data_IF_962176610835
#
_entry.id   IF_962176610835
#
_cell.length_a   1.000
_cell.length_b   1.000
_cell.length_c   1.000
_cell.angle_alpha   90.00
_cell.angle_beta   90.00
_cell.angle_gamma   90.00
#
_symmetry.space_group_name_H-M   'P 1'
#
loop_
_entity.id
_entity.type
_entity.pdbx_description
1 polymer ?
#
# COMPACT_ATOMS: atom_id res chain seq x y z
N UNK A 1 -1.64 -13.26 -22.12
CA UNK A 1 -1.35 -12.62 -21.40
C UNK A 1 -2.15 -14.48 -20.40
N UNK A 2 -1.07 -15.48 -19.37
CA UNK A 2 -0.93 -16.59 -18.69
C UNK A 2 -1.91 -16.59 -17.73
N UNK A 3 -2.95 -17.11 -17.28
CA UNK A 3 -3.59 -17.70 -16.37
C UNK A 3 -3.24 -17.22 -14.92
N UNK A 4 -1.71 -17.62 -14.99
CA UNK A 4 -1.10 -17.40 -13.26
C UNK A 4 -0.54 -15.61 -13.56
N UNK A 5 -0.29 -15.31 -14.74
CA UNK A 5 -0.08 -13.33 -14.80
C UNK A 5 -1.44 -12.87 -14.13
N UNK A 6 -2.61 -13.51 -14.36
CA UNK A 6 -3.62 -12.90 -13.95
C UNK A 6 -4.17 -13.11 -12.62
N UNK A 7 -3.68 -14.29 -11.95
CA UNK A 7 -3.81 -14.65 -10.87
C UNK A 7 -2.97 -13.88 -9.61
N UNK A 8 -1.88 -13.79 -10.09
CA UNK A 8 -0.58 -12.86 -9.42
C UNK A 8 -1.31 -11.45 -9.18
N UNK A 9 -1.77 -10.80 -10.51
CA UNK A 9 -1.88 -9.25 -10.54
C UNK A 9 -3.44 -9.05 -9.42
N UNK A 10 -4.50 -10.01 -9.41
CA UNK A 10 -5.57 -10.32 -8.82
C UNK A 10 -4.85 -10.05 -6.88
N UNK A 11 -3.97 -11.15 -6.85
CA UNK A 11 -3.38 -11.32 -5.29
C UNK A 11 -2.58 -10.13 -5.38
N UNK A 12 -1.78 -9.04 -5.96
CA UNK A 12 -0.77 -8.39 -5.81
C UNK A 12 -1.99 -7.29 -4.82
N UNK A 13 -3.43 -7.08 -6.09
CA UNK A 13 -4.17 -5.77 -5.50
C UNK A 13 -5.32 -6.13 -4.18
N UNK A 14 -5.19 -7.41 -4.37
CA UNK A 14 -5.84 -8.03 -2.99
C UNK A 14 -4.65 -7.65 -1.79
N UNK A 15 -3.56 -8.15 -1.69
CA UNK A 15 -2.85 -7.45 -0.78
C UNK A 15 -2.74 -6.24 -0.40
N UNK A 16 -2.27 -5.44 -1.41
CA UNK A 16 -3.00 -3.84 -1.13
C UNK A 16 -3.60 -3.25 -0.22
N UNK A 17 -5.03 -4.05 -0.84
CA UNK A 17 -6.22 -3.54 -0.09
C UNK A 17 -6.58 -4.36 1.25
N UNK A 18 -5.88 -5.29 1.35
CA UNK A 18 -5.74 -5.98 2.89
C UNK A 18 -4.40 -5.16 3.75
N UNK A 19 -3.84 -4.81 2.98
CA UNK A 19 -2.65 -3.90 4.06
C UNK A 19 -3.44 -2.10 3.79
N UNK A 20 -4.22 -1.88 3.31
CA UNK A 20 -4.76 -1.11 3.50
C UNK A 20 -5.65 -0.97 4.94
N UNK A 21 -6.62 -2.31 4.63
CA UNK A 21 -7.58 -2.27 5.71
C UNK A 21 -6.88 -2.70 7.15
N UNK A 22 -5.32 -3.41 6.79
CA UNK A 22 -4.69 -3.28 8.19
C UNK A 22 -3.86 -1.94 8.76
N UNK A 23 -4.33 -0.92 8.13
CA UNK A 23 -3.56 0.34 8.23
C UNK A 23 -4.84 1.20 8.72
N UNK A 24 -6.08 0.70 8.33
CA UNK A 24 -7.17 1.16 8.86
C UNK A 24 -7.30 0.75 10.22
N UNK A 25 -7.04 -0.63 10.69
CA UNK A 25 -7.42 -1.70 11.61
C UNK A 25 -7.13 -0.67 12.88
N UNK A 26 -5.93 -0.16 13.06
CA UNK A 26 -5.18 0.84 14.17
C UNK A 26 -5.82 1.66 14.24
N UNK A 27 -6.63 2.34 13.58
CA UNK A 27 -7.77 3.33 13.60
C UNK A 27 -9.01 3.02 14.46
N UNK A 28 -9.27 1.81 14.94
CA UNK A 28 -10.38 0.87 16.03
C UNK A 28 -9.50 1.57 17.35
N UNK A 29 -10.65 2.64 18.07
CA UNK A 29 -10.13 3.42 19.44
C UNK A 29 -9.76 2.61 19.92
N UNK A 30 -9.52 1.27 19.91
CA UNK A 30 -8.84 0.24 21.36
C UNK A 30 -7.46 0.58 21.22
N UNK A 31 -6.58 0.67 20.29
CA UNK A 31 -5.56 0.61 20.47
C UNK A 31 -4.35 1.85 20.01
N UNK A 32 -4.96 2.38 20.19
CA UNK A 32 -4.59 4.20 19.62
C UNK A 32 -3.94 4.55 18.29
N UNK A 33 -3.91 5.13 17.71
CA UNK A 33 -3.06 5.70 16.25
C UNK A 33 -1.89 5.09 16.46
N UNK A 34 -1.33 4.31 15.19
CA UNK A 34 -0.26 4.34 15.13
C UNK A 34 0.98 5.64 15.26
N UNK A 35 2.17 5.52 15.63
CA UNK A 35 3.38 6.53 16.03
C UNK A 35 3.42 6.84 14.27
N UNK A 36 4.34 8.06 13.97
CA UNK A 36 4.57 8.27 12.93
C UNK A 36 5.59 7.47 12.19
N UNK A 37 6.68 7.41 13.03
CA UNK A 37 7.57 6.25 12.65
C UNK A 37 7.13 5.28 12.27
N UNK A 38 6.45 4.55 12.61
CA UNK A 38 5.54 3.34 12.19
C UNK A 38 5.14 3.47 10.92
N UNK A 39 4.40 4.59 10.75
CA UNK A 39 3.65 4.52 9.43
C UNK A 39 4.20 4.61 8.94
N UNK A 40 5.73 4.92 8.76
CA UNK A 40 6.45 4.99 7.77
C UNK A 40 7.24 4.07 7.41
N UNK A 41 7.70 3.40 8.28
CA UNK A 41 8.22 1.82 8.34
C UNK A 41 7.46 0.90 7.78
N UNK A 42 5.91 0.85 8.31
CA UNK A 42 4.94 0.47 7.28
C UNK A 42 4.88 0.93 5.73
N UNK A 43 4.88 1.69 5.56
CA UNK A 43 4.76 2.24 3.99
C UNK A 43 5.76 1.69 3.20
N UNK A 44 6.80 2.42 3.87
CA UNK A 44 8.42 2.44 2.80
C UNK A 44 8.59 0.75 2.60
N UNK A 45 7.93 -0.17 3.42
CA UNK A 45 8.49 -1.61 3.05
C UNK A 45 7.86 -2.33 1.43
N UNK A 46 6.23 -1.91 1.46
CA UNK A 46 5.43 -2.32 0.11
C UNK A 46 5.60 -1.27 -1.27
N UNK A 47 6.15 -0.14 -0.17
CA UNK A 47 6.54 1.08 -1.79
C UNK A 47 7.90 0.36 -2.54
N UNK A 48 8.68 -0.25 -1.51
CA UNK A 48 10.61 -0.62 -2.35
C UNK A 48 9.98 -1.82 -3.00
N UNK A 49 9.38 -3.03 -2.22
CA UNK A 49 9.01 -4.22 -3.05
C UNK A 49 7.98 -3.71 -4.28
N UNK A 50 7.12 -2.96 -4.63
CA UNK A 50 6.37 -2.25 -5.70
C UNK A 50 7.68 -1.46 -6.68
N UNK A 51 8.36 -1.19 -5.96
CA UNK A 51 9.63 -0.09 -7.15
C UNK A 51 10.38 -1.11 -7.84
N UNK A 52 10.85 -2.59 -7.05
CA UNK A 52 11.33 -3.28 -7.60
C UNK A 52 9.78 -4.04 -8.48
N UNK A 53 9.19 -4.16 -8.18
CA UNK A 53 8.29 -5.16 -9.38
C UNK A 53 7.98 -4.20 -10.74
N UNK A 54 8.14 -3.42 -10.34
CA UNK A 54 8.02 -1.74 -11.54
C UNK A 54 9.04 -1.68 -12.52
N UNK A 55 10.19 -1.90 -12.19
CA UNK A 55 11.48 -2.35 -12.95
C UNK A 55 11.53 -3.22 -13.17
N UNK A 56 11.01 -4.62 -12.87
CA UNK A 56 11.05 -5.72 -13.39
C UNK A 56 9.62 -6.56 -14.29
N UNK A 57 8.28 -5.64 -13.74
CA UNK A 57 7.44 -5.57 -15.32
C UNK A 57 8.08 -5.44 -16.39
N UNK A 58 7.43 -6.18 -17.41
CA UNK A 58 8.02 -6.26 -18.97
C UNK A 58 6.41 -5.62 -19.13
N UNK A 59 5.33 -5.93 -18.89
CA UNK A 59 4.34 -5.87 -19.31
C UNK A 59 3.60 -3.99 -18.95
N UNK A 60 2.92 -3.31 -20.02
CA UNK A 60 2.47 -2.01 -19.62
C UNK A 60 1.15 -2.00 -18.47
N UNK A 61 0.22 -2.95 -18.61
CA UNK A 61 -0.84 -3.06 -17.62
C UNK A 61 0.01 -3.46 -16.47
N UNK A 62 1.09 -4.06 -16.05
CA UNK A 62 1.44 -4.67 -14.89
C UNK A 62 2.34 -3.74 -13.80
N UNK A 63 2.54 -2.60 -14.96
CA UNK A 63 3.37 -1.41 -14.77
C UNK A 63 2.14 -0.21 -14.26
N UNK A 64 1.13 -0.38 -15.03
CA UNK A 64 0.37 0.30 -14.38
C UNK A 64 -0.26 0.30 -13.34
N UNK A 65 -1.06 -1.05 -12.89
CA UNK A 65 -1.29 -1.47 -11.43
C UNK A 65 -0.50 -1.25 -10.87
N UNK A 66 0.84 -1.49 -11.27
CA UNK A 66 1.68 -1.04 -10.17
C UNK A 66 2.07 0.55 -9.33
N UNK A 67 1.71 0.87 -9.99
CA UNK A 67 1.71 2.62 -10.33
C UNK A 67 0.33 2.98 -8.60
N UNK A 68 -0.51 2.43 -9.89
CA UNK A 68 -1.78 2.95 -8.61
C UNK A 68 -1.50 2.12 -7.51
N UNK A 69 -1.08 1.29 -7.62
CA UNK A 69 -1.12 0.43 -5.84
C UNK A 69 0.08 1.45 -5.19
N UNK A 70 1.19 2.14 -5.72
CA UNK A 70 2.53 3.16 -5.04
C UNK A 70 1.34 4.06 -4.72
N UNK A 71 0.62 4.47 -5.87
CA UNK A 71 -0.09 5.65 -5.47
C UNK A 71 -0.80 5.77 -4.27
N UNK A 72 -1.89 4.62 -4.15
CA UNK A 72 -3.00 4.34 -2.95
C UNK A 72 -1.69 4.20 -1.93
N UNK A 73 -1.02 3.41 -1.57
CA UNK A 73 -0.66 3.33 -0.90
C UNK A 73 0.56 4.77 -0.11
N UNK A 74 0.82 5.63 -0.84
CA UNK A 74 1.26 7.09 -0.55
C UNK A 74 0.20 8.07 -0.43
N UNK A 75 -1.00 7.89 -1.02
CA UNK A 75 -2.18 8.56 -0.47
C UNK A 75 -3.06 8.33 0.61
N UNK A 76 -2.74 7.09 1.16
CA UNK A 76 -3.12 6.34 2.58
C UNK A 76 -2.51 7.03 3.43
N UNK A 77 -1.01 6.72 3.55
CA UNK A 77 -0.11 7.44 4.10
C UNK A 77 -0.09 8.88 4.55
N UNK A 78 -0.34 9.33 3.43
CA UNK A 78 -0.08 11.11 3.50
C UNK A 78 -1.70 10.95 4.04
N UNK A 79 -2.66 10.52 3.94
CA UNK A 79 -3.95 10.83 4.92
C UNK A 79 -4.01 10.58 6.19
N UNK A 80 -3.16 9.52 6.63
CA UNK A 80 -3.05 9.17 7.69
C UNK A 80 -1.94 10.10 8.94
N UNK A 81 -1.08 10.56 8.41
CA UNK A 81 -0.46 11.42 8.77
C UNK A 81 -0.91 12.95 8.90
N UNK A 82 -1.95 13.27 7.71
CA UNK A 82 -2.64 14.30 8.08
C UNK A 82 -3.60 14.33 9.26
N UNK A 83 -4.01 13.02 9.63
CA UNK A 83 -5.00 12.64 10.28
C UNK A 83 -4.64 12.82 11.69
N UNK A 84 -3.33 12.38 12.01
CA UNK A 84 -2.49 12.61 13.21
C UNK A 84 -2.40 13.53 13.26
N UNK A 85 -1.87 14.79 12.47
CA UNK A 85 -1.29 16.00 12.98
C UNK A 85 -2.15 16.40 13.68
N UNK A 86 -3.88 16.29 13.03
CA UNK A 86 -4.89 17.31 13.55
C UNK A 86 -5.40 16.69 14.98
N UNK A 87 -5.18 15.15 15.50
CA UNK A 87 -5.40 14.51 16.38
C UNK A 87 -4.54 14.30 17.35
N UNK A 88 -3.49 14.87 17.25
CA UNK A 88 -2.64 15.07 18.41
C UNK A 88 -2.33 17.19 18.64
#
# INVERSE_FOLDING_TARGET
MTTTSRVASFLNVAGVLLYGLGLVSPLTPSEGMPNVPELFVFAACPIAFLFVSLFLSRTRAARAVTVVEITGIVGLTTWLLWLQARTS
#
